data_IF_350291445237
#
_entry.id   IF_350291445237
#
_cell.length_a   1.000
_cell.length_b   1.000
_cell.length_c   1.000
_cell.angle_alpha   90.00
_cell.angle_beta   90.00
_cell.angle_gamma   90.00
#
_symmetry.space_group_name_H-M   'P 1'
#
loop_
_entity.id
_entity.type
_entity.pdbx_description
1 polymer ?
#
# COMPACT_ATOMS: atom_id res chain seq x y z
N UNK A 1 5.29 13.98 2.13
CA UNK A 1 3.88 14.05 2.03
C UNK A 1 3.42 14.36 0.12
N UNK A 2 2.59 13.69 -0.38
CA UNK A 2 2.41 13.94 -1.72
C UNK A 2 0.38 14.66 -1.67
N UNK A 3 0.95 15.63 -2.42
CA UNK A 3 -0.43 16.82 -2.56
C UNK A 3 -0.90 17.04 -3.73
N UNK A 4 -0.16 16.95 -4.65
CA UNK A 4 -0.65 17.12 -5.74
C UNK A 4 -0.59 16.03 -6.92
N UNK A 5 -0.63 16.41 -8.09
CA UNK A 5 -0.17 15.72 -9.74
C UNK A 5 0.89 15.78 -9.93
N UNK A 6 1.96 14.78 -10.58
CA UNK A 6 2.98 14.71 -11.59
C UNK A 6 4.11 14.79 -10.61
N UNK A 7 4.00 13.93 -9.33
CA UNK A 7 4.98 13.96 -8.41
C UNK A 7 5.85 12.71 -8.91
N UNK A 8 6.98 12.50 -8.68
CA UNK A 8 7.68 11.40 -8.84
C UNK A 8 8.47 11.59 -7.73
N UNK A 9 9.00 10.22 -7.12
CA UNK A 9 9.48 9.80 -5.70
C UNK A 9 10.56 8.78 -6.76
N UNK A 10 11.85 8.63 -6.65
CA UNK A 10 12.58 8.05 -6.85
C UNK A 10 14.20 7.28 -6.62
N UNK A 11 14.65 6.09 -6.60
CA UNK A 11 15.90 6.21 -6.27
C UNK A 11 16.71 6.43 -4.53
N UNK A 12 15.53 6.44 -4.05
CA UNK A 12 15.85 7.14 -2.29
C UNK A 12 15.65 6.24 -1.47
N UNK A 13 16.64 6.19 -0.48
CA UNK A 13 16.50 5.30 0.72
C UNK A 13 15.81 6.18 1.84
N UNK A 14 15.01 5.08 2.39
CA UNK A 14 14.32 6.35 3.79
C UNK A 14 14.33 5.17 4.73
N UNK A 15 14.71 5.84 6.41
CA UNK A 15 14.36 4.72 7.20
C UNK A 15 14.30 5.62 8.86
N UNK A 16 13.96 4.63 9.63
CA UNK A 16 13.25 6.26 10.65
C UNK A 16 11.94 5.78 11.49
N UNK A 17 11.46 5.62 12.88
CA UNK A 17 10.33 5.32 12.92
C UNK A 17 9.87 6.19 13.49
N UNK A 18 8.83 7.26 12.17
CA UNK A 18 7.92 8.62 12.09
C UNK A 18 6.53 8.09 12.64
N UNK A 19 5.94 9.00 13.48
CA UNK A 19 4.41 8.16 13.81
C UNK A 19 3.51 8.77 12.98
N UNK A 20 3.42 8.30 11.55
CA UNK A 20 3.16 7.88 10.36
C UNK A 20 3.37 7.00 9.71
N UNK A 21 3.69 7.94 8.41
CA UNK A 21 4.50 7.24 7.22
C UNK A 21 5.54 7.85 6.12
N UNK A 22 6.59 7.07 5.85
CA UNK A 22 7.14 7.53 4.99
C UNK A 22 7.67 8.47 4.40
N UNK A 23 6.41 7.91 3.55
CA UNK A 23 5.39 9.18 2.33
C UNK A 23 3.90 8.65 2.29
N UNK A 24 3.46 9.98 2.92
CA UNK A 24 2.07 9.99 3.14
C UNK A 24 1.58 10.53 1.75
N UNK A 25 0.56 10.02 1.11
CA UNK A 25 -0.34 10.60 -0.01
C UNK A 25 -2.05 10.49 0.38
N UNK A 26 -2.45 11.75 0.04
CA UNK A 26 -3.61 12.56 -0.06
C UNK A 26 -3.67 13.73 0.64
N UNK A 27 -5.20 14.57 0.58
CA UNK A 27 -5.19 15.67 1.27
C UNK A 27 -6.48 15.75 2.24
N UNK A 28 -6.70 17.31 3.05
CA UNK A 28 -7.83 17.35 3.51
C UNK A 28 -9.33 17.89 2.46
N UNK A 29 -8.48 18.05 1.58
CA UNK A 29 -9.69 19.02 0.64
C UNK A 29 -10.08 17.96 -0.53
N UNK A 30 -10.82 18.12 -1.70
CA UNK A 30 -11.38 17.45 -2.54
C UNK A 30 -10.89 17.85 -3.18
N UNK A 31 -9.89 17.07 -4.24
CA UNK A 31 -8.92 16.88 -5.29
C UNK A 31 -8.70 15.84 -6.13
N UNK A 32 -8.56 16.08 -7.60
CA UNK A 32 -8.03 15.02 -8.57
C UNK A 32 -6.71 15.25 -8.41
N UNK A 33 -5.77 14.39 -8.56
CA UNK A 33 -4.30 13.87 -8.31
C UNK A 33 -4.08 13.22 -10.01
N UNK A 34 -3.03 13.14 -9.99
CA UNK A 34 -2.58 12.44 -11.66
C UNK A 34 -1.19 11.97 -11.76
N UNK A 35 -0.65 10.68 -12.30
CA UNK A 35 0.35 10.55 -12.62
C UNK A 35 1.64 10.48 -11.59
N UNK A 36 1.45 10.08 -10.15
CA UNK A 36 1.74 9.63 -9.25
C UNK A 36 3.06 8.62 -9.59
N UNK A 37 4.27 8.79 -9.91
CA UNK A 37 5.73 7.88 -9.89
C UNK A 37 6.26 7.32 -8.61
N UNK A 38 5.81 6.24 -7.89
CA UNK A 38 7.22 6.09 -7.03
C UNK A 38 8.02 5.14 -7.29
N UNK A 39 9.29 5.00 -7.62
CA UNK A 39 10.06 3.93 -8.75
C UNK A 39 11.24 3.86 -7.58
N UNK A 40 11.87 2.81 -7.61
CA UNK A 40 13.52 1.91 -7.40
C UNK A 40 13.85 2.77 -5.77
N UNK A 41 12.57 2.73 -4.94
CA UNK A 41 12.78 3.29 -3.29
C UNK A 41 12.91 2.29 -2.50
N UNK A 42 14.30 2.10 -1.72
CA UNK A 42 14.24 1.50 -0.41
C UNK A 42 13.58 2.29 1.02
N UNK A 43 12.69 1.74 1.36
CA UNK A 43 12.81 1.33 3.00
C UNK A 43 12.74 0.40 4.27
N UNK A 44 13.32 1.04 4.89
CA UNK A 44 14.14 0.15 5.95
C UNK A 44 13.97 0.67 7.57
N UNK A 45 13.11 -0.30 8.62
CA UNK A 45 13.83 0.22 9.38
C UNK A 45 12.54 1.26 10.22
N UNK A 46 11.18 0.83 9.72
CA UNK A 46 10.23 2.34 9.76
C UNK A 46 8.69 1.75 10.47
N UNK A 47 7.58 2.63 10.49
CA UNK A 47 6.61 2.48 10.52
C UNK A 47 5.92 1.65 9.06
N UNK A 48 4.86 2.54 8.75
CA UNK A 48 4.58 2.72 7.15
C UNK A 48 5.57 3.34 6.53
N UNK A 49 6.07 2.35 5.29
CA UNK A 49 6.21 2.98 4.37
C UNK A 49 5.50 3.95 3.58
N UNK A 50 4.46 3.31 2.56
CA UNK A 50 3.68 4.41 1.95
C UNK A 50 2.21 4.47 2.13
N UNK A 51 1.74 5.45 2.59
CA UNK A 51 0.15 5.41 3.31
C UNK A 51 -0.64 6.28 2.77
N UNK A 52 -1.28 5.72 1.54
CA UNK A 52 -2.97 6.74 1.07
C UNK A 52 -3.77 6.21 1.66
N UNK A 53 -4.21 7.88 1.86
CA UNK A 53 -5.93 7.87 2.18
C UNK A 53 -6.58 8.49 1.81
N UNK A 54 -8.09 7.68 0.71
CA UNK A 54 -8.28 7.96 -0.08
C UNK A 54 -9.66 9.25 -0.13
N UNK A 55 -9.93 8.89 1.20
CA UNK A 55 -11.30 9.43 1.47
C UNK A 55 -12.04 11.08 1.29
N UNK A 56 -11.05 11.58 0.76
CA UNK A 56 -10.88 13.33 0.14
C UNK A 56 -10.64 13.45 -1.46
N UNK A 57 -9.91 12.15 -1.98
CA UNK A 57 -9.16 12.69 -3.16
C UNK A 57 -9.21 11.16 -3.84
N UNK A 58 -9.22 11.55 -5.74
CA UNK A 58 -9.18 11.03 -6.48
C UNK A 58 -7.62 11.10 -7.14
N UNK A 59 -7.24 9.75 -7.30
CA UNK A 59 -5.56 9.52 -8.00
C UNK A 59 -5.72 8.53 -8.61
N UNK A 60 -5.61 8.95 -10.14
CA UNK A 60 -5.33 8.54 -11.90
C UNK A 60 -3.93 8.65 -12.22
N UNK A 61 -3.47 6.85 -12.44
CA UNK A 61 -2.06 6.55 -12.92
C UNK A 61 -1.23 6.58 -12.07
N UNK A 62 -1.30 5.89 -10.73
CA UNK A 62 -0.58 5.78 -9.77
C UNK A 62 0.38 4.61 -10.70
N UNK A 63 1.75 4.41 -10.30
CA UNK A 63 2.59 3.77 -10.28
C UNK A 63 3.65 3.70 -9.39
N UNK A 64 3.85 2.45 -8.53
CA UNK A 64 4.37 2.13 -7.57
C UNK A 64 5.23 1.02 -7.84
N UNK A 65 6.59 1.35 -8.24
CA UNK A 65 6.89 0.03 -9.29
C UNK A 65 8.69 0.07 -8.38
N UNK A 66 9.60 -1.11 -9.04
CA UNK A 66 11.30 -1.26 -8.32
C UNK A 66 11.65 -1.59 -7.18
N UNK A 67 10.45 -1.37 -6.08
CA UNK A 67 11.05 -1.27 -4.57
C UNK A 67 10.86 -2.47 -4.18
N UNK A 68 12.17 -1.90 -2.98
CA UNK A 68 12.23 -2.73 -1.58
C UNK A 68 11.82 -2.50 -0.31
N UNK A 69 10.98 -3.06 0.54
CA UNK A 69 10.92 -2.73 1.49
C UNK A 69 11.02 -3.83 2.78
N UNK A 70 11.86 -3.35 3.96
CA UNK A 70 11.74 -4.53 5.02
C UNK A 70 12.13 -4.05 6.22
N UNK A 71 11.93 -4.60 7.47
CA UNK A 71 12.16 -4.72 8.73
C UNK A 71 10.67 -3.26 9.00
N UNK A 72 10.03 -3.04 8.44
CA UNK A 72 8.38 -2.45 8.90
C UNK A 72 7.68 -2.98 9.99
N UNK A 73 7.42 -2.03 10.56
CA UNK A 73 6.09 -1.98 11.76
C UNK A 73 4.84 -2.08 11.54
N UNK A 74 4.78 -1.33 10.27
CA UNK A 74 3.06 -1.52 10.02
C UNK A 74 3.40 -2.24 8.30
N UNK A 75 2.12 -1.31 7.21
CA UNK A 75 2.49 -1.94 5.98
C UNK A 75 3.60 -1.18 5.11
N UNK A 76 3.88 -1.73 3.93
CA UNK A 76 4.81 -1.50 3.51
C UNK A 76 4.46 -0.75 2.52
N UNK A 77 3.18 -0.72 1.77
CA UNK A 77 2.25 -0.19 1.26
C UNK A 77 0.86 -0.16 1.76
N UNK A 78 0.16 0.95 1.66
CA UNK A 78 -1.23 0.50 2.46
C UNK A 78 -2.32 1.65 1.87
N UNK A 79 -2.81 1.43 0.97
CA UNK A 79 -4.06 1.93 -0.18
C UNK A 79 -5.14 2.22 0.20
N UNK A 80 -5.64 3.01 1.29
CA UNK A 80 -6.69 2.39 2.08
C UNK A 80 -7.92 4.00 1.40
N UNK A 81 -9.14 3.04 1.64
CA UNK A 81 -10.25 4.02 1.28
C UNK A 81 -10.40 5.15 -0.60
N UNK A 82 -9.90 3.99 -1.39
CA UNK A 82 -9.56 4.27 -2.05
C UNK A 82 -10.40 3.80 -3.17
N UNK A 83 -11.49 4.92 -3.10
CA UNK A 83 -13.28 4.27 -3.72
C UNK A 83 -13.42 5.14 -5.27
N UNK A 84 -11.85 6.38 -5.22
CA UNK A 84 -12.44 6.85 -6.52
C UNK A 84 -11.36 7.22 -7.09
N UNK A 85 -9.79 6.09 -6.94
CA UNK A 85 -8.68 6.08 -7.89
C UNK A 85 -8.70 5.26 -8.25
N UNK A 86 -8.19 4.90 -9.91
CA UNK A 86 -7.96 4.08 -10.61
C UNK A 86 -6.66 4.32 -11.63
N UNK A 87 -6.45 3.16 -12.06
CA UNK A 87 -5.32 2.45 -12.94
C UNK A 87 -3.86 2.67 -11.73
N UNK A 88 -4.37 2.13 -11.27
CA UNK A 88 -2.91 1.63 -10.01
C UNK A 88 -2.45 0.85 -10.41
N UNK A 89 -0.73 1.33 -10.51
CA UNK A 89 0.00 -0.17 -10.41
C UNK A 89 0.85 -0.39 -9.75
N UNK A 90 0.61 -1.80 -8.66
CA UNK A 90 1.72 -1.63 -7.70
C UNK A 90 2.64 -2.79 -8.18
N UNK A 91 3.85 -2.39 -8.76
CA UNK A 91 4.74 -4.72 -8.95
C UNK A 91 5.91 -3.95 -9.09
N UNK A 92 6.62 -4.70 -9.15
CA UNK A 92 8.25 -5.31 -9.12
C UNK A 92 8.87 -4.57 -7.62
N UNK A 93 8.31 -5.81 -6.67
CA UNK A 93 8.37 -5.42 -5.27
C UNK A 93 9.22 -6.65 -4.53
N UNK A 94 9.71 -6.49 -3.91
CA UNK A 94 10.88 -7.03 -2.84
C UNK A 94 9.99 -6.83 -1.34
N UNK A 95 8.99 -7.67 -0.54
CA UNK A 95 9.25 -7.26 0.85
C UNK A 95 9.10 -8.11 2.10
N UNK A 96 10.09 -7.92 2.86
CA UNK A 96 10.39 -8.93 3.64
C UNK A 96 10.34 -8.32 5.20
N UNK A 97 10.29 -9.18 6.16
CA UNK A 97 10.26 -8.95 7.60
C UNK A 97 9.25 -7.70 7.46
N UNK A 98 8.25 -7.79 7.70
CA UNK A 98 6.98 -7.13 8.05
C UNK A 98 6.39 -7.27 9.31
N UNK A 99 6.80 -6.93 10.67
CA UNK A 99 6.55 -7.25 11.97
C UNK A 99 5.66 -6.14 12.60
N UNK A 100 4.44 -6.26 12.58
CA UNK A 100 3.66 -5.55 13.45
C UNK A 100 3.69 -5.94 14.62
N UNK A 101 4.28 -5.93 15.94
CA UNK A 101 4.17 -6.69 17.25
C UNK A 101 4.12 -5.88 17.92
N UNK A 102 3.49 -4.31 17.70
CA UNK A 102 2.65 -3.35 18.68
C UNK A 102 1.36 -3.47 18.86
N UNK A 103 0.84 -4.75 19.21
CA UNK A 103 -0.74 -4.62 19.54
C UNK A 103 -1.83 -4.78 18.76
N UNK A 104 -0.87 -4.20 17.61
CA UNK A 104 -2.34 -3.82 16.47
C UNK A 104 -2.75 -4.79 14.99
N UNK A 105 -3.67 -5.53 15.62
CA UNK A 105 -4.25 -6.65 15.24
C UNK A 105 -4.28 -6.44 12.99
N UNK A 106 -4.26 -5.89 12.98
CA UNK A 106 -4.78 -5.61 11.26
C UNK A 106 -3.66 -4.39 10.71
N UNK A 107 -2.29 -4.43 11.16
CA UNK A 107 -1.40 -3.82 10.59
C UNK A 107 -0.22 -4.88 10.55
N UNK A 108 0.69 -4.75 9.49
CA UNK A 108 1.80 -5.68 9.36
C UNK A 108 1.51 -6.23 7.65
N UNK A 109 1.12 -5.90 6.71
CA UNK A 109 0.20 -5.99 5.76
C UNK A 109 1.86 -6.18 4.99
N UNK A 110 2.21 -6.79 3.52
CA UNK A 110 2.83 -6.27 2.77
C UNK A 110 2.46 -5.00 1.93
N UNK A 111 1.31 -5.51 0.78
CA UNK A 111 0.53 -4.90 0.35
C UNK A 111 -1.10 -4.78 0.54
N UNK A 112 -1.41 -3.32 0.90
CA UNK A 112 -3.17 -3.57 1.23
C UNK A 112 -3.83 -2.53 0.56
N UNK A 113 -5.11 -2.83 -0.06
CA UNK A 113 -5.71 -1.93 -0.85
C UNK A 113 -7.34 -1.83 -0.45
N UNK A 114 -7.63 -1.00 0.01
CA UNK A 114 -9.15 -1.07 0.57
C UNK A 114 -10.10 0.03 -0.02
N UNK A 115 -11.25 -0.43 -0.21
CA UNK A 115 -12.81 0.31 -0.31
C UNK A 115 -13.15 0.68 0.62
N UNK A 116 -14.58 1.46 1.28
CA UNK A 116 -14.92 2.43 1.87
C UNK A 116 -15.90 1.39 3.10
N UNK A 117 -16.11 0.67 2.69
CA UNK A 117 -16.73 -0.25 4.10
C UNK A 117 -16.64 -2.02 4.12
N UNK A 118 -17.21 -2.70 4.85
CA UNK A 118 -17.11 -4.13 4.74
C UNK A 118 -18.47 -5.26 4.73
N UNK A 119 -19.53 -3.97 4.15
CA UNK A 119 -20.68 -4.72 3.32
C UNK A 119 -20.65 -5.70 2.77
N UNK A 120 -21.21 -6.92 2.57
CA UNK A 120 -20.72 -7.93 1.69
C UNK A 120 -22.28 -7.97 0.41
N UNK A 121 -22.54 -6.68 0.65
CA UNK A 121 -23.67 -6.11 -0.66
C UNK A 121 -23.02 -5.40 -1.61
N UNK A 122 -21.39 -4.84 -1.53
CA UNK A 122 -20.47 -4.46 -2.67
C UNK A 122 -20.95 -3.99 -3.24
N UNK A 123 -21.52 -2.72 -2.44
CA UNK A 123 -21.77 -1.35 -3.61
C UNK A 123 -20.86 -1.09 -4.15
N UNK A 124 -20.61 -0.69 -5.60
CA UNK A 124 -19.65 -0.63 -6.50
C UNK A 124 -18.75 0.55 -6.01
N UNK A 125 -19.77 1.31 -5.66
CA UNK A 125 -19.26 3.12 -6.09
C UNK A 125 -18.21 2.93 -4.49
N UNK A 126 -18.32 2.09 -3.38
CA UNK A 126 -17.32 1.67 -2.30
C UNK A 126 -16.39 0.88 -2.38
N UNK A 127 -16.27 0.29 -4.04
CA UNK A 127 -15.27 -0.50 -4.21
C UNK A 127 -14.03 0.36 -4.21
N UNK A 128 -12.97 -0.40 -4.10
CA UNK A 128 -11.38 0.05 -5.11
C UNK A 128 -11.11 -0.53 -6.13
N UNK A 129 -10.97 -0.26 -7.05
CA UNK A 129 -11.09 -0.88 -8.43
C UNK A 129 -10.24 -0.27 -9.47
N UNK A 130 -9.81 -1.26 -10.26
CA UNK A 130 -8.85 -0.76 -11.95
C UNK A 130 -7.33 -0.93 -11.57
N UNK A 131 -7.12 -1.84 -10.79
CA UNK A 131 -5.87 -1.90 -9.93
C UNK A 131 -5.00 -3.44 -10.19
N UNK A 132 -3.49 -2.99 -10.82
CA UNK A 132 -2.84 -4.59 -10.81
C UNK A 132 -1.75 -4.41 -9.58
N UNK A 133 -1.62 -5.32 -9.07
CA UNK A 133 -0.68 -5.88 -8.19
C UNK A 133 0.28 -6.98 -9.08
N UNK A 134 0.98 -6.62 -9.08
CA UNK A 134 2.31 -7.93 -9.97
C UNK A 134 3.25 -7.96 -9.63
N UNK A 135 3.89 -9.39 -9.74
CA UNK A 135 5.51 -9.07 -9.62
C UNK A 135 5.85 -9.06 -8.60
N UNK A 136 5.38 -9.41 -7.41
CA UNK A 136 5.92 -9.62 -5.38
C UNK A 136 6.62 -10.56 -5.65
N UNK A 137 7.61 -10.66 -4.77
CA UNK A 137 8.29 -11.14 -3.83
C UNK A 137 7.93 -11.23 -2.51
N UNK A 138 7.88 -11.94 -1.68
CA UNK A 138 7.76 -11.67 -0.25
C UNK A 138 7.71 -12.74 1.20
N UNK A 139 8.64 -12.26 1.89
CA UNK A 139 8.79 -13.59 3.04
C UNK A 139 8.37 -12.32 4.38
N UNK A 140 8.29 -13.25 5.37
CA UNK A 140 8.48 -12.89 6.71
C UNK A 140 7.24 -11.44 7.28
N UNK A 141 6.09 -12.22 6.52
CA UNK A 141 4.94 -10.99 7.12
C UNK A 141 3.49 -11.86 7.29
N UNK A 142 2.45 -10.89 8.31
CA UNK A 142 1.07 -11.88 8.19
C UNK A 142 0.65 -12.31 6.97
N UNK A 143 0.48 -10.92 6.00
CA UNK A 143 -0.26 -10.85 4.64
C UNK A 143 0.57 -10.17 3.47
N UNK A 144 1.02 -11.28 2.26
CA UNK A 144 1.66 -10.52 1.21
C UNK A 144 1.01 -9.21 0.98
N UNK A 145 -0.43 -9.53 0.19
CA UNK A 145 -1.32 -8.68 -0.86
C UNK A 145 -2.90 -9.08 0.55
N UNK A 146 -3.23 -8.15 0.56
CA UNK A 146 -4.51 -7.87 1.38
C UNK A 146 -5.62 -6.80 0.39
N UNK A 147 -6.47 -7.22 0.24
CA UNK A 147 -8.08 -6.22 -1.12
C UNK A 147 -9.15 -6.70 -0.17
N UNK A 148 -9.87 -5.48 0.25
CA UNK A 148 -10.37 -5.37 0.86
C UNK A 148 -12.32 -4.25 -0.04
N UNK A 149 -12.81 -4.78 0.05
CA UNK A 149 -14.08 -4.58 -0.63
C UNK A 149 -13.57 -3.77 -2.31
N UNK A 150 -12.83 -4.71 -3.20
CA UNK A 150 -11.92 -4.59 -4.36
C UNK A 150 -13.15 -5.18 -4.99
N UNK A 151 -13.04 -4.77 -6.27
CA UNK A 151 -14.06 -5.03 -8.23
C UNK A 151 -13.29 -4.58 -9.36
N UNK A 152 -13.02 -5.60 -9.82
CA UNK A 152 -11.90 -5.32 -11.26
C UNK A 152 -10.96 -4.76 -11.14
N UNK A 153 -10.00 -6.27 -10.66
CA UNK A 153 -8.42 -6.17 -10.24
C UNK A 153 -7.86 -7.32 -10.92
N UNK A 154 -6.32 -7.42 -10.87
CA UNK A 154 -5.74 -8.35 -11.19
C UNK A 154 -4.55 -8.44 -10.11
N UNK A 155 -4.21 -9.73 -9.61
CA UNK A 155 -2.84 -10.46 -8.60
C UNK A 155 -2.45 -11.08 -9.67
N UNK A 156 -0.92 -10.69 -9.83
CA UNK A 156 -0.82 -11.94 -10.82
C UNK A 156 1.00 -12.17 -10.30
N UNK A 157 1.41 -13.38 -10.51
CA UNK A 157 3.40 -13.72 -10.15
C UNK A 157 3.41 -12.74 -8.89
N UNK A 158 3.00 -13.33 -7.84
CA UNK A 158 3.42 -13.37 -5.92
C UNK A 158 4.17 -14.58 -5.79
N UNK A 159 5.23 -14.48 -5.37
CA UNK A 159 5.78 -15.23 -4.51
C UNK A 159 6.09 -15.17 -3.35
N UNK A 160 5.29 -15.57 -1.61
CA UNK A 160 5.41 -15.65 -0.80
C UNK A 160 6.05 -16.77 -0.17
N UNK A 161 6.94 -16.45 0.99
CA UNK A 161 7.04 -17.73 1.82
C UNK A 161 7.09 -16.78 2.91
N UNK A 162 6.66 -18.06 3.94
CA UNK A 162 6.46 -17.75 5.49
C UNK A 162 5.57 -16.44 5.66
N UNK A 163 4.40 -16.93 5.04
CA UNK A 163 3.46 -15.79 5.62
C UNK A 163 2.43 -16.57 7.11
N UNK A 164 2.73 -15.70 8.41
CA UNK A 164 1.87 -16.58 9.62
C UNK A 164 1.20 -15.40 10.37
N UNK A 165 -0.20 -15.22 10.81
CA UNK A 165 -0.13 -14.44 12.08
C UNK A 165 0.70 -13.76 13.08
N UNK A 166 1.68 -14.75 13.31
CA UNK A 166 2.96 -14.64 13.98
C UNK A 166 3.33 -12.74 14.32
N UNK A 167 3.67 -12.70 12.77
CA UNK A 167 4.42 -11.73 12.32
C UNK A 167 3.70 -10.30 12.85
N UNK A 168 2.25 -10.22 13.26
CA UNK A 168 1.21 -8.99 13.72
C UNK A 168 1.04 -9.33 15.76
N UNK A 169 1.30 -10.63 15.64
CA UNK A 169 0.80 -11.15 17.06
C UNK A 169 1.93 -10.05 18.06
N UNK A 170 1.20 -10.56 19.59
CA UNK A 170 2.08 -9.70 20.80
C UNK A 170 2.63 -10.94 21.33
#
# INVERSE_FOLDING_TARGET
DVRGSDCVIKGVAMSGFVPVAQIFIGGKEPQVMRNLIIDDITVTHANYSILRQGFHNHLDGARITHSRFSDLQCDAIEWNVAIHDRDILISDHVIERINCTNGKINRGIGIGLAGSTYENSYPEDQAVKNFVVANITGSDCRQLVHVANGNTFVIRIVKATNLTPGFSET
#
